data_IF_484848308178
#
_entry.id   IF_484848308178
#
_cell.length_a   1.000
_cell.length_b   1.000
_cell.length_c   1.000
_cell.angle_alpha   90.00
_cell.angle_beta   90.00
_cell.angle_gamma   90.00
#
_symmetry.space_group_name_H-M   'P 1'
#
loop_
_entity.id
_entity.type
_entity.pdbx_description
1 polymer ?
#
# COMPACT_ATOMS: atom_id res chain seq x y z
N UNK A 1 21.63 46.88 45.99
CA UNK A 1 22.87 45.61 46.43
C UNK A 1 21.93 44.70 45.80
N UNK A 2 22.04 43.77 44.57
CA UNK A 2 21.66 42.29 44.92
C UNK A 2 22.95 41.70 45.21
N UNK A 3 22.17 40.47 46.01
CA UNK A 3 22.82 39.42 46.83
C UNK A 3 23.82 38.53 45.82
N UNK A 4 24.98 38.20 45.49
CA UNK A 4 25.48 37.19 45.16
C UNK A 4 25.43 35.91 45.43
N UNK A 5 24.44 35.31 44.92
CA UNK A 5 24.99 33.70 45.71
C UNK A 5 26.27 33.18 44.96
N UNK A 6 26.92 31.85 45.52
CA UNK A 6 28.33 31.85 44.83
C UNK A 6 28.28 30.59 44.00
N UNK A 7 28.52 30.71 42.71
CA UNK A 7 28.54 29.17 41.88
C UNK A 7 29.58 28.33 42.58
N UNK A 8 29.07 26.94 42.45
CA UNK A 8 29.90 25.88 43.39
C UNK A 8 30.61 25.49 42.23
N UNK A 9 31.72 24.88 42.38
CA UNK A 9 33.24 24.44 41.79
C UNK A 9 32.27 22.94 40.77
N UNK A 10 32.98 22.58 39.51
CA UNK A 10 32.24 21.91 38.77
C UNK A 10 33.35 20.96 38.95
N UNK A 11 33.22 19.57 39.35
CA UNK A 11 34.57 18.26 38.97
C UNK A 11 34.59 17.99 38.20
N UNK A 12 35.90 17.87 38.24
CA UNK A 12 36.57 17.41 36.49
C UNK A 12 35.70 16.09 35.84
N UNK A 13 35.64 15.94 34.72
CA UNK A 13 34.89 14.28 34.04
C UNK A 13 36.03 14.04 33.92
N UNK A 14 36.13 12.84 34.53
CA UNK A 14 37.35 11.47 33.72
C UNK A 14 36.79 11.05 32.49
N UNK A 15 38.00 10.68 31.66
CA UNK A 15 37.57 10.14 30.49
C UNK A 15 37.46 8.71 31.03
N UNK A 16 35.98 7.89 30.31
CA UNK A 16 35.98 6.33 30.24
C UNK A 16 36.44 6.14 29.01
N UNK A 17 37.42 5.28 29.08
CA UNK A 17 37.83 4.63 27.75
C UNK A 17 36.79 3.28 27.93
N UNK A 18 36.50 3.26 27.04
CA UNK A 18 35.49 2.07 26.56
C UNK A 18 36.42 1.20 25.75
N UNK A 19 36.98 0.14 26.19
CA UNK A 19 37.44 -0.86 25.34
C UNK A 19 36.19 -1.92 25.09
N UNK A 20 36.19 -1.78 23.52
CA UNK A 20 35.53 -2.71 22.49
C UNK A 20 36.36 -3.99 22.91
N UNK A 21 35.40 -4.82 23.73
CA UNK A 21 35.54 -6.30 23.69
C UNK A 21 34.45 -7.23 22.58
N UNK A 22 35.28 -7.48 21.28
CA UNK A 22 34.29 -8.10 20.54
C UNK A 22 34.30 -9.53 21.06
N UNK A 23 33.35 -9.95 21.18
CA UNK A 23 32.76 -11.58 21.90
C UNK A 23 33.00 -11.74 20.52
N UNK A 24 33.11 -12.73 20.07
CA UNK A 24 32.62 -13.74 19.22
C UNK A 24 32.05 -14.69 19.25
N UNK A 25 30.45 -14.83 18.96
CA UNK A 25 29.63 -15.69 18.99
C UNK A 25 29.84 -16.85 17.77
N UNK A 26 30.52 -17.79 18.63
CA UNK A 26 30.67 -19.04 17.58
C UNK A 26 29.28 -19.59 17.95
N UNK A 27 28.11 -19.92 17.07
CA UNK A 27 27.31 -20.92 16.51
C UNK A 27 27.19 -22.12 16.44
N UNK A 28 27.01 -23.33 17.27
CA UNK A 28 27.36 -24.71 17.22
C UNK A 28 25.87 -24.63 16.53
N UNK A 29 26.01 -25.34 15.55
CA UNK A 29 24.88 -26.02 14.64
C UNK A 29 24.65 -27.41 15.00
N UNK A 30 23.83 -27.91 15.83
CA UNK A 30 23.39 -29.27 16.51
C UNK A 30 22.44 -30.13 15.63
N UNK A 31 23.30 -31.09 14.47
CA UNK A 31 22.60 -32.03 13.84
C UNK A 31 22.43 -32.82 14.39
N UNK A 32 21.09 -32.69 15.08
CA UNK A 32 20.60 -34.06 15.39
C UNK A 32 18.96 -34.08 15.75
N UNK A 33 18.24 -33.77 14.26
CA UNK A 33 16.93 -34.40 15.28
C UNK A 33 16.34 -35.47 13.74
N UNK A 34 15.65 -36.41 13.77
CA UNK A 34 15.93 -37.70 12.97
C UNK A 34 14.30 -37.53 12.43
N UNK A 35 13.86 -37.51 11.23
CA UNK A 35 13.17 -37.24 10.49
C UNK A 35 12.07 -38.65 10.99
N UNK A 36 11.15 -38.29 11.25
CA UNK A 36 9.34 -39.03 11.11
C UNK A 36 8.96 -38.93 10.26
N UNK A 37 9.13 -40.18 8.93
CA UNK A 37 8.39 -40.70 8.20
C UNK A 37 7.04 -40.69 8.39
N UNK A 38 6.18 -40.55 8.16
CA UNK A 38 4.68 -40.75 8.12
C UNK A 38 4.21 -41.18 6.76
N UNK A 39 4.44 -42.81 6.60
CA UNK A 39 4.08 -43.52 5.87
C UNK A 39 2.20 -43.37 5.86
N UNK A 40 1.96 -42.73 4.26
CA UNK A 40 0.31 -43.08 3.67
C UNK A 40 0.35 -44.11 2.82
N UNK A 41 0.20 -45.48 3.24
CA UNK A 41 -0.03 -46.64 2.30
C UNK A 41 -1.67 -46.49 1.56
N UNK A 42 -1.11 -46.02 0.05
CA UNK A 42 -2.46 -46.61 -0.99
C UNK A 42 -3.92 -47.48 -0.93
N UNK A 43 -4.16 -46.36 -1.48
CA UNK A 43 -5.10 -47.57 -2.10
C UNK A 43 -5.40 -46.69 -3.46
N UNK A 44 -5.35 -47.43 -4.77
CA UNK A 44 -4.99 -47.16 -6.21
C UNK A 44 -6.51 -47.59 -7.31
N UNK A 45 -7.06 -46.93 -7.37
CA UNK A 45 -7.95 -47.81 -8.55
C UNK A 45 -8.03 -46.16 -9.65
N UNK A 46 -7.57 -47.87 -10.82
CA UNK A 46 -7.49 -47.22 -12.25
C UNK A 46 -8.90 -47.11 -12.58
N UNK A 47 -8.57 -45.55 -13.33
CA UNK A 47 -9.38 -44.75 -14.47
C UNK A 47 -8.44 -44.31 -15.30
N UNK A 48 -8.75 -44.62 -16.80
CA UNK A 48 -8.17 -43.93 -18.05
C UNK A 48 -7.82 -42.74 -17.67
N UNK A 49 -6.94 -41.98 -18.47
CA UNK A 49 -6.85 -40.12 -18.75
C UNK A 49 -7.70 -39.88 -19.92
N UNK A 50 -8.74 -39.25 -18.67
CA UNK A 50 -9.57 -38.18 -19.90
C UNK A 50 -8.49 -36.59 -20.57
N UNK A 51 -9.00 -36.35 -21.64
CA UNK A 51 -8.19 -35.51 -21.78
C UNK A 51 -7.88 -34.13 -21.04
N UNK A 52 -6.55 -33.88 -20.43
CA UNK A 52 -6.63 -33.35 -20.03
C UNK A 52 -6.63 -31.47 -20.69
N UNK A 53 -7.54 -30.72 -20.21
CA UNK A 53 -7.49 -29.26 -20.90
C UNK A 53 -6.11 -28.64 -20.53
N UNK A 54 -5.39 -28.20 -21.88
CA UNK A 54 -3.98 -27.58 -21.41
C UNK A 54 -3.85 -26.64 -20.57
N UNK A 55 -3.44 -26.57 -19.47
CA UNK A 55 -3.39 -25.00 -18.65
C UNK A 55 -2.25 -23.89 -19.69
N UNK A 56 -2.97 -23.31 -19.55
CA UNK A 56 -2.07 -21.87 -20.03
C UNK A 56 -0.78 -21.85 -19.03
N UNK A 57 0.25 -21.02 -19.42
CA UNK A 57 1.55 -20.51 -18.84
C UNK A 57 1.19 -19.16 -18.00
N UNK A 58 0.06 -18.87 -18.21
CA UNK A 58 -0.42 -17.50 -17.06
C UNK A 58 -1.14 -18.33 -16.07
N UNK A 59 -2.20 -19.36 -16.27
CA UNK A 59 -3.03 -20.12 -15.30
C UNK A 59 -2.32 -20.93 -14.23
N UNK A 60 -0.87 -21.26 -14.73
CA UNK A 60 -0.04 -22.02 -13.93
C UNK A 60 0.60 -21.18 -12.72
N UNK A 61 0.85 -19.74 -13.62
CA UNK A 61 1.85 -18.79 -12.90
C UNK A 61 0.75 -18.52 -11.81
N UNK A 62 -0.92 -18.14 -12.39
CA UNK A 62 -1.69 -17.37 -11.02
C UNK A 62 -2.12 -18.66 -9.98
N UNK A 63 -1.54 -19.90 -10.36
CA UNK A 63 -1.95 -20.79 -9.07
C UNK A 63 -0.99 -20.76 -7.87
N UNK A 64 0.42 -20.48 -8.56
CA UNK A 64 1.37 -20.07 -7.94
C UNK A 64 1.57 -18.81 -6.74
N UNK A 65 0.94 -18.26 -7.39
CA UNK A 65 1.17 -16.95 -6.81
C UNK A 65 -0.57 -16.80 -6.15
N UNK A 66 -1.46 -17.68 -6.20
CA UNK A 66 -2.48 -17.65 -4.90
C UNK A 66 -2.05 -17.50 -3.50
N UNK A 67 -2.51 -16.90 -2.88
CA UNK A 67 -2.64 -16.41 -1.18
C UNK A 67 -3.48 -17.64 -1.02
N UNK A 68 -3.37 -17.92 0.20
CA UNK A 68 -4.01 -19.37 0.88
C UNK A 68 -4.56 -18.39 1.94
N UNK A 69 -6.16 -18.79 2.31
CA UNK A 69 -6.25 -18.13 3.81
C UNK A 69 -5.73 -19.13 4.61
N UNK A 70 -5.90 -18.10 5.95
CA UNK A 70 -5.02 -18.38 7.24
C UNK A 70 -6.68 -19.20 7.87
N UNK A 71 -5.89 -20.31 8.73
CA UNK A 71 -7.04 -21.18 9.36
C UNK A 71 -7.16 -20.47 10.75
N UNK A 72 -8.00 -20.53 11.49
CA UNK A 72 -8.84 -19.83 12.82
C UNK A 72 -7.54 -19.84 13.63
N UNK A 73 -6.92 -21.29 13.80
CA UNK A 73 -5.85 -21.58 14.84
C UNK A 73 -4.54 -21.25 14.72
N UNK A 74 -4.17 -20.26 13.77
CA UNK A 74 -2.68 -20.00 13.83
C UNK A 74 -2.83 -18.58 14.54
N UNK A 75 -2.07 -19.42 15.75
CA UNK A 75 -1.93 -18.35 16.97
C UNK A 75 -0.44 -17.35 16.78
N UNK A 76 -1.05 -16.03 16.97
CA UNK A 76 -0.77 -14.90 17.44
C UNK A 76 0.14 -14.80 18.45
N UNK A 77 1.34 -14.14 18.50
CA UNK A 77 1.91 -13.10 19.53
C UNK A 77 1.92 -11.50 19.54
N UNK A 78 0.45 -10.90 20.24
CA UNK A 78 0.54 -9.55 20.11
C UNK A 78 0.92 -9.08 21.07
N UNK A 79 2.17 -9.50 21.75
CA UNK A 79 2.39 -9.00 23.39
C UNK A 79 3.37 -7.61 22.86
N UNK A 80 3.74 -7.40 21.91
CA UNK A 80 4.99 -6.73 21.58
C UNK A 80 4.23 -5.86 20.31
N UNK A 81 2.77 -5.99 20.10
CA UNK A 81 1.97 -4.34 19.53
C UNK A 81 2.10 -3.23 20.19
N UNK A 82 2.40 -1.98 19.17
CA UNK A 82 2.55 -0.63 19.68
C UNK A 82 1.44 -0.03 19.02
N UNK A 83 0.82 1.10 19.46
CA UNK A 83 -0.14 2.14 18.92
C UNK A 83 0.19 2.53 17.59
N UNK A 84 -0.73 2.94 16.39
CA UNK A 84 -0.10 3.24 15.22
C UNK A 84 0.67 4.50 15.20
N UNK A 85 1.87 4.41 14.74
CA UNK A 85 2.62 5.75 14.71
C UNK A 85 1.75 7.09 13.95
N UNK A 86 1.07 6.96 12.87
CA UNK A 86 0.87 7.24 12.42
C UNK A 86 -0.87 6.93 12.30
N UNK A 87 -1.51 7.83 13.50
CA UNK A 87 -3.23 7.16 13.62
C UNK A 87 -3.94 7.41 12.38
N UNK A 88 -4.99 6.76 12.04
CA UNK A 88 -6.16 6.89 10.81
C UNK A 88 -6.89 8.04 11.50
N UNK A 89 -7.20 9.35 10.88
CA UNK A 89 -8.25 10.63 11.08
C UNK A 89 -9.57 10.02 11.19
N UNK A 90 -10.30 8.74 10.10
CA UNK A 90 -11.39 8.04 10.02
C UNK A 90 -12.27 9.40 9.08
N UNK A 91 -13.11 8.63 8.38
CA UNK A 91 -13.80 8.95 7.37
C UNK A 91 -15.19 8.97 7.49
N UNK A 92 -16.39 9.97 7.06
CA UNK A 92 -17.54 9.84 7.23
C UNK A 92 -18.19 8.94 6.42
N UNK A 93 -19.02 8.02 6.47
CA UNK A 93 -19.14 6.86 5.68
C UNK A 93 -20.06 7.75 4.15
N UNK A 94 -21.01 8.45 4.23
CA UNK A 94 -21.36 9.65 3.34
C UNK A 94 -20.54 9.98 2.50
N UNK A 95 -19.24 10.24 2.33
CA UNK A 95 -18.40 10.84 1.80
C UNK A 95 -17.39 9.47 0.96
N UNK A 96 -17.40 8.62 1.55
CA UNK A 96 -16.59 7.28 0.93
C UNK A 96 -17.90 6.73 0.31
N UNK A 97 -19.06 6.79 0.11
CA UNK A 97 -20.16 6.28 -0.75
C UNK A 97 -19.98 7.13 -2.08
N UNK A 98 -19.45 8.29 -2.12
CA UNK A 98 -19.49 9.71 -2.87
C UNK A 98 -18.15 8.81 -3.95
N UNK A 99 -16.94 8.01 -3.31
CA UNK A 99 -15.82 7.81 -4.02
C UNK A 99 -16.22 6.96 -5.34
N UNK A 100 -15.59 7.72 -6.17
CA UNK A 100 -15.54 7.05 -7.44
C UNK A 100 -14.48 7.00 -8.60
N UNK A 101 -14.24 6.31 -9.60
CA UNK A 101 -13.16 6.14 -10.63
C UNK A 101 -12.94 7.62 -11.11
N UNK A 102 -12.30 8.56 -11.57
CA UNK A 102 -11.73 9.59 -12.37
C UNK A 102 -10.62 9.50 -12.60
N UNK A 103 -10.49 10.12 -13.64
CA UNK A 103 -9.28 10.07 -14.98
C UNK A 103 -9.03 11.54 -14.71
N UNK A 104 -7.53 11.74 -14.15
CA UNK A 104 -6.68 12.84 -14.96
C UNK A 104 -6.16 13.13 -16.33
N UNK A 105 -6.63 13.77 -17.35
CA UNK A 105 -6.46 13.69 -18.46
C UNK A 105 -4.81 14.33 -18.52
N UNK A 106 -3.97 13.55 -19.32
CA UNK A 106 -2.60 14.03 -19.44
C UNK A 106 -2.48 14.73 -20.65
N UNK A 107 -1.96 16.06 -19.47
CA UNK A 107 -1.50 17.25 -21.01
C UNK A 107 -0.40 17.38 -21.00
N UNK A 108 0.54 17.44 -19.95
CA UNK A 108 1.94 17.78 -20.48
C UNK A 108 3.20 16.32 -21.29
N UNK A 109 3.82 16.51 -21.81
CA UNK A 109 4.74 15.73 -21.88
C UNK A 109 5.26 14.38 -20.93
N UNK A 110 5.50 14.93 -19.90
CA UNK A 110 5.80 13.69 -18.62
C UNK A 110 4.65 13.13 -17.88
N UNK A 111 3.22 13.74 -18.22
CA UNK A 111 1.80 13.36 -18.02
C UNK A 111 1.90 11.94 -18.23
N UNK A 112 2.16 12.26 -20.07
CA UNK A 112 1.66 11.27 -20.99
C UNK A 112 2.78 10.33 -20.93
N UNK A 113 3.91 10.48 -20.58
CA UNK A 113 5.28 9.13 -20.30
C UNK A 113 4.50 8.63 -19.19
N UNK A 114 4.33 9.35 -17.94
CA UNK A 114 3.80 8.81 -16.61
C UNK A 114 2.60 7.90 -16.93
N UNK A 115 1.29 8.26 -17.30
CA UNK A 115 0.17 7.44 -17.50
C UNK A 115 0.86 6.49 -18.83
N UNK A 116 1.47 6.26 -19.83
CA UNK A 116 1.57 5.34 -20.46
C UNK A 116 2.68 4.39 -19.72
N UNK A 117 3.42 4.58 -19.16
CA UNK A 117 4.47 3.64 -18.15
C UNK A 117 3.08 3.02 -17.04
N UNK A 118 2.64 3.87 -16.40
CA UNK A 118 1.51 3.54 -15.63
C UNK A 118 0.48 2.32 -16.06
N UNK A 119 0.06 2.74 -17.61
CA UNK A 119 -0.98 1.46 -18.27
C UNK A 119 0.04 0.33 -18.79
N UNK A 120 1.36 0.62 -19.25
CA UNK A 120 2.05 -0.50 -19.60
C UNK A 120 1.71 -1.47 -18.52
N UNK A 121 2.75 -0.71 -16.94
CA UNK A 121 2.82 -1.84 -15.91
C UNK A 121 1.12 -2.00 -15.73
N UNK A 122 0.29 -2.27 -15.51
CA UNK A 122 -0.82 -2.50 -15.34
C UNK A 122 -1.45 -3.26 -16.53
N UNK A 123 -1.52 -3.14 -17.95
CA UNK A 123 -1.51 -4.17 -18.74
C UNK A 123 -0.70 -5.55 -18.48
N UNK A 124 0.58 -5.64 -18.12
CA UNK A 124 1.55 -6.72 -18.02
C UNK A 124 0.97 -7.33 -16.39
N UNK A 125 1.01 -6.72 -15.38
CA UNK A 125 0.48 -6.87 -14.64
C UNK A 125 -0.97 -8.21 -14.42
N UNK A 126 -1.79 -7.31 -15.55
CA UNK A 126 -2.97 -7.84 -15.67
C UNK A 126 -2.86 -9.52 -16.33
N UNK A 127 -2.31 -9.00 -17.01
CA UNK A 127 -1.46 -10.80 -18.27
C UNK A 127 -0.94 -11.83 -17.54
N UNK A 128 0.03 -11.27 -16.59
CA UNK A 128 0.99 -12.30 -15.56
C UNK A 128 0.13 -12.57 -14.99
N UNK A 129 -0.88 -11.68 -13.98
CA UNK A 129 -1.84 -12.50 -13.02
C UNK A 129 -3.05 -13.60 -13.69
N UNK A 130 -3.28 -13.28 -15.26
CA UNK A 130 -4.32 -13.95 -15.38
C UNK A 130 -5.26 -13.32 -15.41
N UNK A 131 -5.43 -11.89 -14.65
CA UNK A 131 -6.50 -10.92 -14.28
C UNK A 131 -7.43 -10.77 -15.61
N UNK A 132 -8.78 -11.01 -15.66
CA UNK A 132 -10.04 -10.58 -16.86
C UNK A 132 -10.91 -10.39 -15.84
N UNK A 133 -11.29 -8.71 -15.83
CA UNK A 133 -12.21 -8.31 -15.97
C UNK A 133 -13.00 -7.49 -17.19
N UNK A 134 -14.17 -7.82 -17.47
CA UNK A 134 -14.76 -7.17 -18.54
C UNK A 134 -15.27 -6.26 -18.17
N UNK A 135 -15.89 -5.32 -19.15
CA UNK A 135 -16.03 -3.73 -18.64
C UNK A 135 -17.48 -3.70 -18.46
N UNK A 136 -18.32 -4.18 -18.70
CA UNK A 136 -19.68 -4.75 -19.19
C UNK A 136 -20.72 -5.33 -18.59
N UNK A 137 -21.16 -5.34 -17.71
CA UNK A 137 -22.32 -6.59 -16.92
C UNK A 137 -22.30 -7.67 -18.30
N UNK A 138 -22.68 -7.18 -19.37
CA UNK A 138 -23.13 -8.84 -20.37
C UNK A 138 -21.62 -9.15 -20.81
N UNK A 139 -20.56 -8.50 -20.55
CA UNK A 139 -19.20 -9.60 -20.81
C UNK A 139 -19.20 -10.17 -19.45
N UNK A 140 -19.48 -10.11 -18.45
CA UNK A 140 -19.14 -10.53 -16.85
C UNK A 140 -19.88 -12.01 -16.83
N UNK A 141 -21.32 -11.90 -17.58
CA UNK A 141 -22.07 -13.27 -17.64
C UNK A 141 -21.43 -14.15 -19.05
N UNK A 142 -20.52 -13.55 -19.91
CA UNK A 142 -20.44 -14.10 -20.84
C UNK A 142 -18.89 -14.47 -20.32
N UNK A 143 -18.43 -14.77 -19.24
CA UNK A 143 -16.83 -15.42 -18.70
C UNK A 143 -17.15 -16.66 -18.40
N UNK A 144 -16.91 -17.41 -19.64
CA UNK A 144 -16.82 -18.94 -19.58
C UNK A 144 -15.63 -19.25 -19.95
N UNK A 145 -14.60 -19.55 -19.87
CA UNK A 145 -14.75 -20.31 -18.52
C UNK A 145 -14.25 -19.32 -17.15
N UNK A 146 -15.64 -20.70 -16.04
CA UNK A 146 -14.96 -20.20 -14.68
C UNK A 146 -13.61 -19.66 -14.32
N UNK A 147 -12.36 -19.69 -15.37
CA UNK A 147 -10.98 -19.30 -15.06
C UNK A 147 -10.86 -17.80 -15.02
N UNK A 148 -11.77 -17.46 -15.18
CA UNK A 148 -12.26 -15.42 -15.38
C UNK A 148 -13.08 -15.11 -13.98
N UNK A 149 -13.46 -15.61 -13.27
CA UNK A 149 -13.98 -15.02 -12.37
C UNK A 149 -12.86 -14.57 -11.47
N UNK A 150 -13.83 -13.57 -10.61
CA UNK A 150 -12.90 -13.57 -9.97
C UNK A 150 -13.49 -13.92 -8.45
N UNK A 151 -12.35 -14.89 -7.74
CA UNK A 151 -13.05 -15.54 -6.45
C UNK A 151 -12.04 -14.18 -5.51
N UNK A 152 -12.55 -14.49 -4.13
CA UNK A 152 -12.13 -13.79 -2.74
C UNK A 152 -10.43 -14.03 -2.65
N UNK A 153 -10.15 -14.78 -2.90
CA UNK A 153 -8.49 -15.31 -3.20
C UNK A 153 -7.92 -14.30 -4.17
N UNK A 154 -8.05 -14.77 -5.36
CA UNK A 154 -7.55 -14.08 -6.31
C UNK A 154 -7.99 -12.49 -5.96
N UNK A 155 -9.00 -11.93 -5.37
CA UNK A 155 -8.81 -10.30 -5.19
C UNK A 155 -8.00 -10.47 -3.80
N UNK A 156 -7.78 -11.20 -2.98
CA UNK A 156 -7.06 -11.07 -1.86
C UNK A 156 -5.40 -11.40 -2.45
N UNK A 157 -5.06 -11.80 -3.31
CA UNK A 157 -3.62 -12.73 -3.81
C UNK A 157 -3.28 -10.56 -4.84
N UNK A 158 -4.09 -10.42 -5.36
CA UNK A 158 -4.14 -8.85 -6.17
C UNK A 158 -3.79 -7.85 -5.09
N UNK A 159 -4.56 -7.68 -3.91
CA UNK A 159 -4.45 -6.52 -3.04
C UNK A 159 -3.14 -6.38 -2.64
N UNK A 160 -2.26 -7.82 -2.14
CA UNK A 160 -1.22 -8.05 -1.49
C UNK A 160 -0.14 -8.05 -2.15
N UNK A 161 -0.52 -7.98 -3.37
CA UNK A 161 0.80 -7.62 -4.31
C UNK A 161 1.03 -6.66 -4.74
N UNK A 162 -0.36 -5.58 -4.95
CA UNK A 162 0.04 -4.23 -5.30
C UNK A 162 0.36 -3.56 -3.53
N UNK A 163 -0.39 -3.76 -3.06
CA UNK A 163 0.26 -2.89 -1.78
C UNK A 163 1.40 -2.95 -1.51
N UNK A 164 2.03 -4.43 -1.50
CA UNK A 164 3.20 -4.35 -1.31
C UNK A 164 4.93 -3.92 -2.25
N UNK A 165 3.51 -2.85 -3.12
CA UNK A 165 4.60 -2.17 -4.05
C UNK A 165 4.28 -0.83 -3.48
N UNK A 166 3.01 -0.74 -3.16
CA UNK A 166 1.87 0.57 -2.71
C UNK A 166 2.91 1.80 -2.13
N UNK A 167 3.39 1.15 -1.24
CA UNK A 167 3.91 1.49 -0.03
C UNK A 167 5.57 2.24 -0.11
N UNK A 168 6.39 1.77 -1.30
CA UNK A 168 7.43 2.30 -2.13
C UNK A 168 7.23 3.70 -2.05
N UNK A 169 6.54 4.37 -2.97
CA UNK A 169 6.59 5.70 -3.30
C UNK A 169 6.90 6.74 -2.61
N UNK A 170 6.19 7.04 -1.69
CA UNK A 170 5.97 7.70 -0.59
C UNK A 170 6.99 7.70 0.51
N UNK A 171 8.11 6.38 0.88
CA UNK A 171 8.69 5.90 1.65
C UNK A 171 10.04 6.56 1.14
N UNK A 172 10.43 6.38 -0.26
CA UNK A 172 11.71 6.90 -1.11
C UNK A 172 11.38 8.49 -1.49
N UNK A 173 10.40 9.30 -1.70
CA UNK A 173 10.42 10.44 -1.62
C UNK A 173 10.76 11.25 -0.70
N UNK A 174 9.43 10.94 0.61
CA UNK A 174 9.69 11.00 2.10
C UNK A 174 10.95 11.33 2.06
N UNK A 175 12.15 9.86 1.79
CA UNK A 175 13.73 9.54 2.51
C UNK A 175 14.79 11.04 1.52
N UNK A 176 13.81 11.10 0.38
CA UNK A 176 15.25 11.78 -0.64
C UNK A 176 14.80 13.20 -0.50
N UNK A 177 13.60 14.09 0.50
CA UNK A 177 12.97 15.04 0.70
C UNK A 177 13.93 15.24 1.86
N UNK A 178 13.92 14.28 3.08
CA UNK A 178 14.27 14.63 4.17
C UNK A 178 16.08 14.80 3.77
N UNK A 179 16.80 14.07 3.45
CA UNK A 179 17.92 14.38 2.87
C UNK A 179 18.10 15.68 2.33
N UNK A 180 17.19 16.62 1.35
CA UNK A 180 17.07 17.42 1.05
C UNK A 180 17.43 18.66 1.66
N UNK A 181 16.38 18.43 2.70
CA UNK A 181 16.37 19.37 3.76
C UNK A 181 17.14 19.89 4.53
N UNK A 182 17.55 18.60 4.85
CA UNK A 182 19.37 18.33 5.27
C UNK A 182 20.26 19.04 5.33
N UNK A 183 20.63 18.85 3.57
CA UNK A 183 21.79 19.31 2.72
C UNK A 183 21.45 20.83 2.35
N UNK A 184 20.31 20.91 2.12
CA UNK A 184 20.44 22.67 1.87
C UNK A 184 19.92 23.22 3.34
N UNK A 185 19.85 22.78 4.45
CA UNK A 185 19.32 23.50 5.27
C UNK A 185 18.04 24.33 5.50
N UNK A 186 16.84 23.49 4.93
CA UNK A 186 15.53 24.38 4.42
C UNK A 186 14.95 23.70 5.27
N UNK A 187 13.66 24.23 5.35
CA UNK A 187 12.59 23.62 6.14
C UNK A 187 11.68 23.08 4.81
N UNK A 188 11.21 21.95 4.96
CA UNK A 188 10.37 20.67 3.88
C UNK A 188 9.29 21.82 3.13
N UNK A 189 8.57 21.98 4.34
CA UNK A 189 6.87 22.76 4.48
C UNK A 189 6.46 21.55 4.26
N UNK A 190 6.41 20.72 5.47
CA UNK A 190 5.83 19.06 5.61
C UNK A 190 5.31 18.47 4.70
N UNK A 191 6.16 18.18 3.76
CA UNK A 191 5.88 16.78 2.71
C UNK A 191 6.16 15.81 3.00
N UNK A 192 7.42 15.98 3.85
CA UNK A 192 7.98 14.50 4.01
C UNK A 192 7.25 13.76 5.01
N UNK A 193 6.24 14.47 5.90
CA UNK A 193 5.17 13.75 6.88
C UNK A 193 4.04 13.29 6.31
N UNK A 194 2.88 14.05 5.19
CA UNK A 194 2.29 13.08 4.06
C UNK A 194 2.83 12.23 3.87
N UNK A 195 4.32 12.05 3.18
CA UNK A 195 4.36 11.08 2.28
C UNK A 195 5.06 9.61 2.84
N UNK A 196 5.68 10.06 4.43
CA UNK A 196 5.53 9.10 5.84
C UNK A 196 4.43 8.71 5.64
N UNK A 197 2.84 9.52 6.35
CA UNK A 197 1.64 9.30 6.19
C UNK A 197 1.03 8.06 5.00
N UNK A 198 1.62 8.49 4.04
CA UNK A 198 1.00 7.59 2.74
C UNK A 198 1.62 6.12 3.06
N UNK A 199 3.11 6.66 3.11
CA UNK A 199 3.80 4.81 3.38
C UNK A 199 3.33 3.87 4.19
N UNK A 200 2.88 5.06 5.29
CA UNK A 200 2.28 3.88 6.32
C UNK A 200 1.10 3.53 6.28
N UNK A 201 -0.02 4.27 5.36
CA UNK A 201 -1.19 3.91 5.25
C UNK A 201 -1.12 2.82 4.59
N UNK A 202 -0.29 2.84 3.23
CA UNK A 202 -0.02 1.22 2.55
C UNK A 202 0.26 0.18 3.29
N UNK A 203 0.86 0.50 3.84
CA UNK A 203 1.68 -0.67 4.72
C UNK A 203 0.88 -0.80 5.67
N UNK A 204 -0.44 -0.34 5.94
CA UNK A 204 -1.22 -0.72 7.15
C UNK A 204 -2.24 -1.81 5.87
N UNK A 205 -2.48 -1.23 4.73
CA UNK A 205 -3.16 -2.20 3.81
C UNK A 205 -2.70 -3.13 3.79
N UNK A 206 -1.26 -3.55 3.38
CA UNK A 206 -0.64 -4.79 3.14
C UNK A 206 -0.47 -5.77 4.28
N UNK A 207 -0.63 -5.03 5.12
CA UNK A 207 -0.42 -5.97 6.62
C UNK A 207 -1.72 -6.55 6.84
N UNK A 208 -2.66 -5.89 6.72
CA UNK A 208 -4.27 -6.25 6.97
C UNK A 208 -4.33 -6.75 6.33
N UNK A 209 -4.27 -7.35 4.69
CA UNK A 209 -4.24 -8.41 3.84
C UNK A 209 -3.13 -9.79 4.30
N UNK A 210 -2.12 -9.58 4.60
CA UNK A 210 -1.73 -10.50 5.03
C UNK A 210 -2.07 -11.42 6.45
N UNK A 211 -3.15 -10.29 6.83
CA UNK A 211 -3.52 -11.34 8.20
C UNK A 211 -4.67 -12.00 7.74
N UNK A 212 -5.68 -11.88 6.68
CA UNK A 212 -6.41 -12.55 5.71
C UNK A 212 -6.01 -13.73 4.90
N UNK A 213 -4.47 -13.46 4.82
CA UNK A 213 -3.80 -14.84 3.78
C UNK A 213 -2.78 -14.80 3.66
N UNK A 214 -1.66 -15.45 3.78
CA UNK A 214 -0.43 -16.26 3.67
C UNK A 214 0.18 -16.44 2.29
N UNK A 215 0.95 -15.26 2.06
CA UNK A 215 1.89 -15.41 0.03
C UNK A 215 2.50 -17.13 0.20
N UNK A 216 2.61 -17.53 -1.22
CA UNK A 216 3.37 -18.30 -0.91
C UNK A 216 4.69 -18.27 -1.30
N UNK A 217 5.58 -19.41 -1.34
CA UNK A 217 6.97 -18.57 -1.38
C UNK A 217 7.24 -18.31 -2.71
N UNK A 218 7.13 -18.80 -3.88
CA UNK A 218 6.78 -18.34 -5.10
C UNK A 218 6.75 -16.57 -5.02
N UNK A 219 5.40 -16.24 -4.47
CA UNK A 219 4.98 -14.75 -4.48
C UNK A 219 5.73 -13.62 -3.66
N UNK A 220 6.28 -14.73 -2.78
CA UNK A 220 7.41 -13.80 -1.85
C UNK A 220 8.52 -13.16 -2.52
N UNK A 221 9.20 -14.26 -3.09
CA UNK A 221 10.67 -14.16 -4.32
C UNK A 221 9.78 -13.27 -5.20
N UNK A 222 9.05 -13.12 -5.49
CA UNK A 222 8.39 -12.22 -6.81
C UNK A 222 8.54 -10.92 -5.95
N UNK A 223 7.66 -10.78 -4.83
CA UNK A 223 8.09 -9.65 -4.22
C UNK A 223 8.67 -8.70 -3.84
N UNK A 224 10.32 -9.40 -3.54
CA UNK A 224 11.87 -8.97 -3.13
C UNK A 224 12.00 -8.49 -4.71
N UNK A 225 11.94 -9.29 -5.96
CA UNK A 225 12.47 -8.76 -6.83
C UNK A 225 11.85 -7.76 -7.15
N UNK A 226 10.90 -7.62 -7.23
CA UNK A 226 9.75 -6.29 -7.69
C UNK A 226 9.82 -5.28 -6.95
N UNK A 227 10.38 -5.37 -5.17
CA UNK A 227 10.75 -4.44 -4.74
C UNK A 227 11.71 -3.59 -4.88
N UNK A 228 13.12 -4.55 -5.07
CA UNK A 228 14.47 -4.33 -5.47
C UNK A 228 14.61 -3.41 -6.75
N UNK A 229 13.74 -3.96 -7.80
CA UNK A 229 14.16 -3.46 -9.00
C UNK A 229 12.71 -1.90 -9.27
N UNK A 230 11.96 -1.83 -8.77
CA UNK A 230 10.39 -0.38 -8.54
C UNK A 230 11.40 0.27 -7.06
N UNK A 231 12.31 -0.07 -6.52
CA UNK A 231 12.54 0.81 -5.75
C UNK A 231 13.53 1.75 -5.90
N UNK A 232 14.44 1.02 -6.45
CA UNK A 232 15.96 1.46 -7.22
C UNK A 232 15.46 2.60 -8.60
N UNK A 233 14.69 2.10 -8.94
CA UNK A 233 14.02 2.97 -10.28
C UNK A 233 13.21 4.42 -9.89
N UNK A 234 12.43 3.93 -8.85
CA UNK A 234 11.66 5.27 -8.65
C UNK A 234 12.49 6.04 -8.02
N UNK A 235 13.58 5.70 -6.98
CA UNK A 235 14.90 6.16 -6.48
C UNK A 235 15.06 7.24 -7.19
N UNK A 236 16.07 6.76 -8.60
CA UNK A 236 16.57 7.68 -9.58
C UNK A 236 15.66 8.69 -10.39
N UNK A 237 14.41 7.97 -10.56
CA UNK A 237 13.58 8.86 -11.47
C UNK A 237 13.29 9.97 -10.30
N UNK A 238 13.02 9.89 -9.20
CA UNK A 238 12.44 10.92 -8.30
C UNK A 238 13.47 12.47 -8.09
N UNK A 239 15.20 11.61 -7.97
CA UNK A 239 15.76 12.56 -8.20
C UNK A 239 16.11 13.38 -9.60
N UNK A 240 15.39 12.64 -10.29
CA UNK A 240 15.47 13.64 -11.90
C UNK A 240 14.25 14.55 -12.10
N UNK A 241 12.87 13.52 -11.53
CA UNK A 241 11.64 14.09 -12.27
C UNK A 241 10.97 13.78 -11.23
N UNK A 242 10.91 14.60 -9.72
CA UNK A 242 9.85 14.25 -8.70
C UNK A 242 8.27 14.61 -9.16
N UNK A 243 7.75 15.70 -10.14
CA UNK A 243 6.71 15.81 -10.49
C UNK A 243 6.15 14.79 -11.38
N UNK A 244 6.64 14.47 -11.85
CA UNK A 244 6.62 12.82 -13.11
C UNK A 244 5.82 11.51 -12.08
N UNK A 245 7.39 11.46 -10.80
CA UNK A 245 6.76 10.60 -10.12
C UNK A 245 5.36 10.57 -9.71
N UNK A 246 5.02 11.57 -8.79
CA UNK A 246 4.11 12.19 -8.47
C UNK A 246 3.17 11.89 -9.21
N UNK A 247 2.86 12.52 -10.37
CA UNK A 247 2.14 11.96 -11.73
C UNK A 247 1.64 10.90 -11.88
N UNK A 248 2.60 9.97 -11.76
CA UNK A 248 2.80 8.35 -12.15
C UNK A 248 1.79 7.50 -10.80
N UNK A 249 2.64 7.88 -9.94
CA UNK A 249 1.61 7.36 -8.53
C UNK A 249 0.37 7.76 -8.35
N UNK A 250 0.04 9.28 -8.51
CA UNK A 250 -1.86 9.88 -8.87
C UNK A 250 -2.26 8.97 -9.90
N UNK A 251 -1.81 8.43 -10.68
CA UNK A 251 -2.17 7.27 -11.93
C UNK A 251 -2.49 5.86 -11.56
N UNK A 252 -1.37 5.32 -10.31
CA UNK A 252 -1.74 4.24 -9.92
C UNK A 252 -2.93 4.14 -9.16
N UNK A 253 -2.92 5.58 -8.36
CA UNK A 253 -4.04 5.28 -7.56
C UNK A 253 -5.63 5.35 -8.02
N UNK A 254 -5.65 6.37 -9.34
CA UNK A 254 -7.01 5.82 -10.57
C UNK A 254 -7.11 4.16 -10.14
N UNK A 255 -6.23 3.49 -10.76
CA UNK A 255 -6.18 2.12 -11.09
C UNK A 255 -6.49 1.47 -9.76
N UNK A 256 -5.84 2.04 -8.58
CA UNK A 256 -6.41 1.62 -7.44
C UNK A 256 -8.00 1.51 -7.07
N UNK A 257 -8.13 3.00 -6.68
CA UNK A 257 -9.54 3.03 -6.84
C UNK A 257 -10.70 2.43 -7.39
N UNK A 258 -9.83 2.11 -8.98
CA UNK A 258 -10.73 1.73 -10.10
C UNK A 258 -11.23 -0.18 -9.66
N UNK A 259 -9.54 -0.41 -9.06
CA UNK A 259 -9.81 -2.16 -8.57
C UNK A 259 -10.69 -1.80 -7.53
N UNK A 260 -10.55 -1.06 -6.45
CA UNK A 260 -11.60 -1.55 -4.89
C UNK A 260 -13.18 -1.22 -5.45
N UNK A 261 -13.29 -0.44 -5.90
CA UNK A 261 -14.52 0.20 -6.37
C UNK A 261 -15.49 -1.63 -7.36
N UNK A 262 -14.50 -2.22 -8.20
CA UNK A 262 -14.72 -2.99 -8.79
C UNK A 262 -14.92 -4.32 -7.61
N UNK A 263 -14.28 -4.53 -6.87
CA UNK A 263 -14.57 -5.34 -5.91
C UNK A 263 -15.52 -5.47 -4.80
N UNK A 264 -15.81 -4.15 -4.55
CA UNK A 264 -17.43 -3.58 -4.13
C UNK A 264 -18.36 -3.85 -4.59
N UNK A 265 -18.36 -3.39 -6.31
CA UNK A 265 -19.18 -4.36 -7.09
C UNK A 265 -19.92 -5.34 -7.09
N UNK A 266 -18.77 -6.50 -7.08
CA UNK A 266 -18.53 -7.45 -7.10
C UNK A 266 -19.27 -9.07 -5.81
N UNK A 267 -18.86 -7.99 -4.74
CA UNK A 267 -19.68 -8.24 -3.16
C UNK A 267 -21.05 -7.59 -3.54
N UNK A 268 -21.52 -6.36 -3.86
CA UNK A 268 -23.06 -6.20 -3.85
C UNK A 268 -23.70 -6.83 -4.86
N UNK A 269 -23.40 -7.81 -5.72
CA UNK A 269 -23.75 -8.35 -6.81
C UNK A 269 -23.72 -9.95 -6.33
N UNK A 270 -23.25 -10.12 -5.11
CA UNK A 270 -23.12 -11.56 -4.70
C UNK A 270 -21.88 -12.40 -5.09
N UNK A 271 -21.45 -11.41 -6.05
CA UNK A 271 -20.56 -12.78 -6.83
C UNK A 271 -18.91 -13.60 -6.40
N UNK A 272 -19.02 -13.12 -5.40
CA UNK A 272 -17.93 -13.36 -3.73
C UNK A 272 -18.51 -13.97 -3.33
N UNK A 273 -19.23 -15.67 -3.03
CA UNK A 273 -19.98 -15.70 -2.14
C UNK A 273 -19.24 -16.79 -0.88
N UNK A 274 -18.03 -16.76 -0.95
CA UNK A 274 -17.34 -16.96 0.23
C UNK A 274 -16.60 -16.01 0.90
N UNK A 275 -16.74 -14.51 0.51
CA UNK A 275 -16.22 -13.12 1.17
C UNK A 275 -16.62 -13.23 2.52
N UNK A 276 -17.66 -13.71 3.34
CA UNK A 276 -18.39 -13.65 4.51
C UNK A 276 -17.49 -14.92 5.84
N UNK A 277 -16.56 -15.31 4.96
CA UNK A 277 -15.54 -16.23 5.67
C UNK A 277 -14.35 -15.38 5.83
N UNK A 278 -14.02 -14.42 5.67
CA UNK A 278 -12.88 -13.56 5.43
C UNK A 278 -13.46 -12.21 6.96
N UNK A 279 -12.71 -12.43 7.77
CA UNK A 279 -13.06 -11.83 9.07
C UNK A 279 -12.18 -10.87 9.01
N UNK A 280 -12.98 -9.30 9.05
CA UNK A 280 -12.10 -8.31 9.51
C UNK A 280 -10.55 -8.36 10.52
N UNK A 281 -9.46 -8.24 10.06
CA UNK A 281 -8.66 -8.50 11.42
C UNK A 281 -8.26 -7.38 12.22
N UNK A 282 -7.95 -7.17 13.41
CA UNK A 282 -7.93 -6.84 14.36
C UNK A 282 -6.99 -5.61 14.16
N UNK A 283 -5.80 -5.94 13.21
CA UNK A 283 -4.98 -4.53 13.11
C UNK A 283 -5.76 -3.41 11.97
N UNK A 284 -6.39 -3.39 11.47
CA UNK A 284 -7.75 -3.09 10.33
C UNK A 284 -8.70 -2.21 11.95
N UNK A 285 -9.34 -3.20 11.97
CA UNK A 285 -10.64 -2.41 13.32
C UNK A 285 -9.43 -1.32 14.09
N UNK A 286 -8.45 -2.12 14.40
CA UNK A 286 -7.85 -0.57 15.47
C UNK A 286 -7.32 0.42 14.77
N UNK A 287 -6.90 0.20 13.63
CA UNK A 287 -6.68 0.97 12.38
C UNK A 287 -7.54 2.06 12.40
N UNK A 288 -8.50 1.65 11.64
CA UNK A 288 -9.67 2.24 10.89
C UNK A 288 -10.87 2.56 11.82
N UNK A 289 -10.90 2.08 13.35
CA UNK A 289 -11.61 2.69 13.60
C UNK A 289 -12.63 1.82 13.53
N UNK A 290 -13.32 0.43 12.87
CA UNK A 290 -14.10 -0.27 13.25
C UNK A 290 -14.76 -0.81 13.78
N UNK A 291 -16.29 -0.95 13.43
CA UNK A 291 -16.69 -1.48 14.54
C UNK A 291 -16.62 -3.29 14.79
N UNK A 292 -16.66 -3.86 15.73
CA UNK A 292 -16.90 -5.60 15.94
C UNK A 292 -17.37 -6.46 15.14
N UNK A 293 -18.19 -5.74 14.21
CA UNK A 293 -19.35 -6.30 13.53
C UNK A 293 -19.10 -5.94 11.96
N UNK A 294 -17.87 -5.20 11.84
CA UNK A 294 -17.48 -5.11 10.27
C UNK A 294 -17.16 -5.98 9.84
N UNK A 295 -17.84 -5.92 8.25
CA UNK A 295 -17.93 -6.99 7.36
C UNK A 295 -16.27 -6.35 5.93
N UNK A 296 -15.98 -7.02 5.44
CA UNK A 296 -14.83 -6.91 4.15
C UNK A 296 -15.19 -5.90 3.55
N UNK A 297 -16.90 -5.66 3.04
CA UNK A 297 -17.17 -4.33 2.39
C UNK A 297 -16.99 -3.51 2.98
N UNK A 298 -17.10 -2.89 4.47
CA UNK A 298 -16.61 -1.63 5.17
C UNK A 298 -15.03 -1.00 5.13
N UNK A 299 -14.33 -2.77 5.36
CA UNK A 299 -13.36 -2.63 5.23
C UNK A 299 -12.55 -2.33 3.85
N UNK A 300 -12.73 -2.60 2.39
CA UNK A 300 -12.41 -2.50 1.35
C UNK A 300 -12.90 -1.38 0.97
N UNK A 301 -13.78 -0.62 1.71
CA UNK A 301 -14.61 1.11 1.15
C UNK A 301 -13.45 2.35 1.92
N UNK A 302 -12.89 1.79 3.44
CA UNK A 302 -12.12 2.48 3.79
C UNK A 302 -10.34 2.68 3.26
N UNK A 303 -10.01 1.51 2.59
CA UNK A 303 -9.07 1.43 1.98
C UNK A 303 -9.33 2.18 0.16
N UNK A 304 -10.24 1.64 -0.06
CA UNK A 304 -10.62 2.77 -1.15
C UNK A 304 -10.47 4.09 -1.23
N UNK A 305 -11.19 4.62 0.16
CA UNK A 305 -11.17 6.03 0.42
C UNK A 305 -9.38 6.71 1.11
N UNK A 306 -8.77 5.47 1.31
CA UNK A 306 -7.20 6.20 1.43
C UNK A 306 -6.63 6.29 0.02
N UNK A 307 -6.87 5.21 -1.13
CA UNK A 307 -6.34 5.34 -2.11
C UNK A 307 -7.00 6.58 -3.37
N UNK A 308 -7.99 6.79 -2.77
CA UNK A 308 -8.83 8.02 -3.60
C UNK A 308 -7.95 9.49 -3.00
N UNK A 309 -7.38 9.19 -1.57
CA UNK A 309 -6.93 10.60 -0.98
C UNK A 309 -5.47 10.66 -1.67
N UNK A 310 -4.90 9.71 -1.39
CA UNK A 310 -3.33 9.36 -2.53
C UNK A 310 -3.90 9.81 -3.86
N UNK A 311 -4.66 9.45 -4.50
CA UNK A 311 -4.74 10.08 -5.87
C UNK A 311 -4.74 11.71 -5.55
N UNK A 312 -5.57 12.22 -4.85
CA UNK A 312 -6.02 13.48 -4.80
C UNK A 312 -4.39 14.30 -4.51
N UNK A 313 -3.58 14.25 -3.55
CA UNK A 313 -2.57 14.02 -3.06
C UNK A 313 -1.23 13.86 -3.77
N UNK A 314 -1.07 13.17 -4.59
CA UNK A 314 -0.44 12.86 -5.73
C UNK A 314 -0.69 13.85 -7.10
N UNK A 315 -1.58 13.75 -7.21
CA UNK A 315 -1.67 14.18 -8.57
C UNK A 315 -1.53 16.32 -8.12
N UNK A 316 -2.17 16.72 -6.98
CA UNK A 316 -1.95 17.75 -6.49
C UNK A 316 -0.59 17.92 -6.34
N UNK A 317 0.62 17.11 -5.91
CA UNK A 317 2.03 17.31 -5.56
C UNK A 317 2.55 17.24 -6.79
N UNK A 318 1.94 16.87 -7.85
CA UNK A 318 2.61 16.58 -9.39
C UNK A 318 2.45 18.01 -9.88
N UNK A 319 1.62 19.10 -9.49
CA UNK A 319 1.00 20.62 -10.10
C UNK A 319 2.15 21.42 -9.33
N UNK A 320 2.76 21.44 -8.17
CA UNK A 320 3.62 22.16 -7.31
C UNK A 320 5.52 22.47 -7.59
N UNK A 321 5.59 23.35 -7.08
CA UNK A 321 6.61 23.32 -7.35
C UNK A 321 7.55 23.08 -6.51
N UNK A 322 8.80 22.14 -6.57
CA UNK A 322 8.77 21.11 -5.32
C UNK A 322 10.18 21.24 -5.07
N UNK A 323 10.69 22.52 -5.30
CA UNK A 323 11.88 23.07 -5.11
C UNK A 323 12.41 23.68 -3.32
N UNK A 324 11.08 23.86 -2.81
CA UNK A 324 11.42 24.69 -1.77
C UNK A 324 10.27 26.02 -2.00
N UNK A 325 9.42 26.11 -3.01
CA UNK A 325 9.00 27.28 -2.72
C UNK A 325 7.54 27.46 -2.46
N UNK A 326 6.74 26.20 -3.11
CA UNK A 326 5.68 25.92 -2.98
C UNK A 326 5.77 25.17 -1.21
N UNK A 327 3.97 25.43 -0.42
CA UNK A 327 4.05 24.69 0.96
C UNK A 327 3.20 23.37 0.61
N UNK A 328 2.89 22.57 1.12
CA UNK A 328 2.23 21.26 1.18
C UNK A 328 0.94 21.74 1.26
N UNK A 329 -0.07 22.17 0.75
CA UNK A 329 -1.25 22.61 0.91
C UNK A 329 -2.09 21.68 1.58
N UNK A 330 -2.15 20.45 2.06
CA UNK A 330 -2.88 19.13 2.80
C UNK A 330 -2.52 19.50 4.26
N UNK A 331 -1.00 19.97 4.50
CA UNK A 331 -0.59 19.82 5.91
C UNK A 331 -1.00 20.87 7.01
N UNK A 332 -1.27 22.17 5.76
CA UNK A 332 -1.92 23.40 7.17
C UNK A 332 -3.46 23.76 6.61
N UNK A 333 -3.78 24.07 6.80
CA UNK A 333 -5.42 25.27 6.30
C UNK A 333 -5.19 26.65 7.00
N UNK A 334 -5.52 27.42 5.84
CA UNK A 334 -5.27 28.70 5.96
C UNK A 334 -6.04 29.27 6.48
N UNK A 335 -6.23 30.38 7.47
CA UNK A 335 -7.57 30.73 8.42
C UNK A 335 -8.28 31.96 7.05
N UNK A 336 -7.50 32.19 6.04
CA UNK A 336 -8.16 33.10 5.18
C UNK A 336 -9.38 32.75 4.01
N UNK A 337 -8.52 31.26 4.09
CA UNK A 337 -9.59 30.74 2.92
C UNK A 337 -10.62 29.66 3.58
N UNK A 338 -11.84 29.75 3.21
CA UNK A 338 -12.78 29.00 3.44
C UNK A 338 -12.28 27.59 3.31
N UNK A 339 -12.88 26.41 5.01
CA UNK A 339 -12.70 25.59 4.84
C UNK A 339 -13.09 24.44 3.36
N UNK A 340 -14.17 24.86 2.99
CA UNK A 340 -14.70 23.86 1.81
C UNK A 340 -14.27 24.58 -0.04
N UNK A 341 -13.22 25.34 0.43
CA UNK A 341 -12.40 26.06 -0.71
C UNK A 341 -10.68 25.66 -0.61
N UNK A 342 -10.45 24.89 0.34
CA UNK A 342 -8.90 24.39 0.26
C UNK A 342 -8.69 22.75 0.77
N UNK A 343 -8.11 22.05 0.30
CA UNK A 343 -7.79 20.67 0.71
C UNK A 343 -7.39 20.79 1.71
N UNK A 344 -7.67 19.23 2.31
CA UNK A 344 -7.70 18.74 3.55
C UNK A 344 -6.98 17.63 3.97
N UNK A 345 -6.54 17.06 4.76
CA UNK A 345 -6.38 15.72 5.03
C UNK A 345 -7.84 14.49 5.04
N UNK A 346 -9.11 15.04 4.73
CA UNK A 346 -10.15 13.96 4.37
C UNK A 346 -10.87 14.52 3.64
N UNK A 347 -11.70 13.67 3.41
CA UNK A 347 -12.61 13.49 2.03
C UNK A 347 -13.84 14.67 2.13
N UNK A 348 -13.45 15.63 2.60
CA UNK A 348 -15.11 17.15 2.66
C UNK A 348 -14.49 17.40 1.36
N UNK A 349 -13.45 17.66 1.07
CA UNK A 349 -13.27 18.82 0.22
C UNK A 349 -12.43 17.89 -1.22
N UNK A 350 -12.59 16.33 -1.18
CA UNK A 350 -11.82 15.82 -2.30
C UNK A 350 -11.72 16.08 -3.98
N UNK A 351 -10.88 16.37 -4.50
CA UNK A 351 -10.86 16.20 -5.84
C UNK A 351 -9.89 15.10 -6.61
N UNK A 352 -10.69 14.24 -7.41
CA UNK A 352 -10.43 13.18 -7.26
C UNK A 352 -8.90 13.36 -8.54
N UNK A 353 -9.34 14.16 -9.09
CA UNK A 353 -8.71 15.22 -10.26
C UNK A 353 -6.94 15.73 -9.82
N UNK A 354 -7.12 15.83 -8.55
CA UNK A 354 -6.08 16.68 -7.47
C UNK A 354 -6.46 18.21 -7.83
N UNK A 355 -6.02 19.18 -7.13
CA UNK A 355 -5.63 20.41 -7.04
C UNK A 355 -5.03 21.35 -8.19
N UNK A 356 -5.04 22.05 -8.53
CA UNK A 356 -4.56 23.12 -9.66
C UNK A 356 -3.78 23.82 -8.50
N UNK A 357 -2.77 24.59 -9.07
CA UNK A 357 -1.87 25.27 -8.50
C UNK A 357 -1.92 26.55 -8.43
N UNK A 358 -2.95 27.20 -9.52
CA UNK A 358 -3.76 28.44 -9.26
C UNK A 358 -5.00 28.20 -8.09
N UNK A 359 -5.37 27.74 -7.90
CA UNK A 359 -6.20 26.60 -6.44
C UNK A 359 -5.75 27.03 -5.51
N UNK A 360 -4.49 26.98 -5.27
CA UNK A 360 -4.00 27.20 -4.07
C UNK A 360 -3.39 28.31 -3.69
N UNK A 361 -3.13 27.91 -2.37
CA UNK A 361 -2.76 29.58 -1.07
C UNK A 361 -1.23 28.91 -1.22
N UNK A 362 -0.24 29.13 -1.38
CA UNK A 362 1.39 28.44 -1.46
C UNK A 362 2.02 28.55 -0.81
#
# INVERSE_FOLDING_TARGET
>A
MLKLYAIRPIRPIKPCLVASTFRHYSVKVDTSNKADVIKDSQTDTTSKPGAEHGHTLGQYITKKLMVRQRLPTEKRDDSFLTPPAMPHHGYRQDLMEKIHYEHREPTLIRDKLAFGLMRSLRVCFDFFSGYKHPKTKEGLEKLTPATYQMTPEKWLTRFIILESIAGVPGSVASFLRHLQSLRLLKRDKAFIQTLQDEAYNERMHLLTFLEIGKPGPFMKVLLYASQGVFCNLFFFTYMLAPNACHRFVGYLEEEAVYTYTTCLEDIERGLLPDIEHFKVPKIAKDYWHLSEDAKMRDLISYIRADEAKHREVNHTFANLKLDGTDRNPFALQVDSVPESAQPNNRLSTHKAVGWERDELVL
#
